data_IF_766355113425
#
_entry.id   IF_766355113425
#
_cell.length_a   1.000
_cell.length_b   1.000
_cell.length_c   1.000
_cell.angle_alpha   90.00
_cell.angle_beta   90.00
_cell.angle_gamma   90.00
#
_symmetry.space_group_name_H-M   'P 1'
#
loop_
_entity.id
_entity.type
_entity.pdbx_description
1 polymer ?
#
# COMPACT_ATOMS: atom_id res chain seq x y z
N UNK A 1 32.96 -0.16 3.33
CA UNK A 1 31.39 0.85 3.69
C UNK A 1 31.00 1.04 2.91
N UNK A 2 29.80 0.06 2.35
CA UNK A 2 29.03 0.16 1.19
C UNK A 2 27.94 1.00 1.50
N UNK A 3 28.64 2.60 0.28
CA UNK A 3 26.87 3.86 0.60
C UNK A 3 25.94 2.78 -0.35
N UNK A 4 24.67 3.21 0.90
CA UNK A 4 23.46 3.10 0.55
C UNK A 4 23.17 4.31 -0.91
N UNK A 5 23.63 4.41 -1.98
CA UNK A 5 23.07 5.26 -2.59
C UNK A 5 21.30 5.51 -2.42
N UNK A 6 20.91 5.85 -1.50
CA UNK A 6 19.52 6.25 -1.79
C UNK A 6 19.15 6.36 -3.23
N UNK A 7 18.69 5.21 -4.39
CA UNK A 7 17.83 5.76 -5.46
C UNK A 7 16.85 6.55 -5.31
N UNK A 8 17.01 7.96 -5.23
CA UNK A 8 16.03 8.59 -5.79
C UNK A 8 15.09 7.95 -6.84
N UNK A 9 13.70 8.26 -6.30
CA UNK A 9 12.30 7.58 -7.29
C UNK A 9 12.44 8.97 -7.44
N UNK A 10 11.88 9.48 -8.76
CA UNK A 10 11.32 11.09 -9.32
C UNK A 10 9.63 10.83 -9.22
N UNK A 11 9.13 11.73 -8.44
CA UNK A 11 7.83 11.83 -7.94
C UNK A 11 6.90 12.69 -9.03
N UNK A 12 5.89 11.57 -9.45
CA UNK A 12 5.06 12.13 -10.60
C UNK A 12 3.46 12.52 -10.01
N UNK A 13 2.76 13.49 -10.88
CA UNK A 13 1.96 14.06 -10.13
C UNK A 13 0.20 13.66 -10.78
N UNK A 14 0.72 12.77 -12.29
CA UNK A 14 -0.17 11.87 -12.78
C UNK A 14 0.16 10.01 -12.96
N UNK A 15 -0.85 9.43 -13.04
CA UNK A 15 -0.84 7.98 -13.18
C UNK A 15 -2.03 7.64 -14.22
N UNK A 16 -1.77 6.81 -15.23
CA UNK A 16 -2.84 6.49 -16.18
C UNK A 16 -3.58 5.00 -15.25
N UNK A 17 -4.54 4.82 -15.41
CA UNK A 17 -5.15 3.67 -14.78
C UNK A 17 -4.85 2.16 -15.50
N UNK A 18 -4.91 2.48 -17.18
CA UNK A 18 -3.86 0.99 -17.50
C UNK A 18 -2.31 1.03 -17.58
N UNK A 19 -1.68 2.02 -17.15
CA UNK A 19 -0.59 1.84 -16.96
C UNK A 19 0.06 0.58 -16.41
N UNK A 20 0.81 -0.65 -16.51
CA UNK A 20 1.20 -1.18 -16.09
C UNK A 20 2.65 -0.54 -14.80
N UNK A 21 1.88 -1.65 -13.72
CA UNK A 21 2.87 -0.76 -12.19
C UNK A 21 3.66 -1.76 -11.81
N UNK A 22 4.67 -1.45 -11.28
CA UNK A 22 5.47 -2.25 -9.96
C UNK A 22 4.90 -3.10 -8.83
N UNK A 23 4.10 -2.21 -8.16
CA UNK A 23 3.47 -2.49 -7.67
C UNK A 23 2.84 -1.07 -6.78
N UNK A 24 1.71 -1.33 -5.90
CA UNK A 24 1.30 -0.71 -4.99
C UNK A 24 1.61 -0.60 -3.59
N UNK A 25 1.66 0.26 -2.99
CA UNK A 25 2.11 0.45 -1.35
C UNK A 25 1.14 1.28 -0.61
N UNK A 26 1.58 1.34 1.03
CA UNK A 26 1.20 2.21 1.74
C UNK A 26 1.95 2.47 2.82
N UNK A 27 1.87 3.74 3.61
CA UNK A 27 2.46 4.09 4.10
C UNK A 27 1.91 5.14 5.20
N UNK A 28 2.38 5.27 6.56
CA UNK A 28 2.20 6.69 7.67
C UNK A 28 3.18 7.31 7.36
N UNK A 29 2.97 8.65 6.63
CA UNK A 29 3.93 9.66 6.92
C UNK A 29 3.54 10.95 7.39
N UNK A 30 4.43 11.87 8.38
CA UNK A 30 3.95 13.21 8.29
C UNK A 30 3.33 13.87 7.47
N UNK A 31 2.50 14.80 7.34
CA UNK A 31 1.90 15.81 6.63
C UNK A 31 3.15 16.92 6.45
N UNK A 32 3.59 17.16 4.40
CA UNK A 32 4.41 17.86 4.50
C UNK A 32 4.21 19.39 4.93
N UNK A 33 3.06 19.90 5.54
CA UNK A 33 3.34 21.20 6.27
C UNK A 33 2.98 21.09 7.54
N UNK A 34 3.71 19.65 8.50
CA UNK A 34 3.88 19.59 9.57
C UNK A 34 2.94 19.37 10.40
N UNK A 35 2.74 18.21 10.95
CA UNK A 35 2.02 17.72 11.94
C UNK A 35 0.94 16.45 12.13
N UNK A 36 -0.27 15.78 12.34
CA UNK A 36 -0.47 14.59 12.82
C UNK A 36 -0.25 13.27 11.23
N UNK A 37 0.49 12.34 11.26
CA UNK A 37 0.46 11.66 10.18
C UNK A 37 -0.48 11.34 9.08
N UNK A 38 -0.46 10.66 8.18
CA UNK A 38 -1.46 10.79 6.66
C UNK A 38 -1.01 9.19 6.11
N UNK A 39 -1.87 9.07 5.81
CA UNK A 39 -1.56 7.43 5.05
C UNK A 39 -1.30 8.01 3.85
N UNK A 40 -0.77 7.41 2.69
CA UNK A 40 -0.21 7.56 1.57
C UNK A 40 -0.05 5.92 1.10
N UNK A 41 -0.85 6.49 0.03
CA UNK A 41 -1.44 4.92 -1.22
C UNK A 41 0.38 5.11 -2.06
N UNK A 42 0.98 4.37 -2.33
CA UNK A 42 1.92 5.12 -3.15
C UNK A 42 2.22 3.70 -4.54
N UNK A 43 2.03 4.61 -5.79
CA UNK A 43 2.04 3.68 -7.07
C UNK A 43 3.07 3.54 -7.57
N UNK A 44 4.29 2.56 -7.83
CA UNK A 44 5.60 2.72 -8.36
C UNK A 44 4.96 1.95 -10.05
N UNK A 45 5.41 2.69 -11.01
CA UNK A 45 5.59 2.45 -12.62
C UNK A 45 6.67 2.99 -13.04
N UNK A 46 6.72 2.64 -14.03
CA UNK A 46 8.44 2.53 -14.91
C UNK A 46 7.83 3.36 -16.32
N UNK A 47 8.40 4.32 -16.48
CA UNK A 47 8.55 5.63 -17.70
C UNK A 47 10.27 5.79 -17.88
N UNK A 48 9.86 5.92 -19.37
CA UNK A 48 11.11 5.87 -20.00
C UNK A 48 12.44 5.00 -19.33
N UNK A 49 11.93 3.61 -18.52
CA UNK A 49 13.25 2.95 -18.67
C UNK A 49 13.81 3.18 -17.24
N UNK A 50 12.67 4.04 -16.15
CA UNK A 50 12.94 4.79 -14.15
C UNK A 50 11.55 4.70 -13.93
N UNK A 51 11.90 4.27 -12.63
CA UNK A 51 10.83 4.04 -11.74
C UNK A 51 10.71 5.70 -11.28
N UNK A 52 8.79 5.24 -11.69
CA UNK A 52 8.53 6.84 -11.25
C UNK A 52 6.91 6.30 -10.27
N UNK A 53 7.74 7.15 -8.58
CA UNK A 53 6.20 6.90 -7.50
C UNK A 53 4.98 8.17 -7.91
N UNK A 54 3.44 7.87 -8.34
CA UNK A 54 2.70 8.39 -7.87
C UNK A 54 2.34 7.93 -6.40
N UNK A 55 2.03 9.58 -5.66
CA UNK A 55 1.37 9.48 -4.23
C UNK A 55 0.20 10.15 -4.14
N UNK A 56 -0.82 9.61 -3.18
CA UNK A 56 -1.96 9.98 -3.16
C UNK A 56 -2.32 10.16 -1.64
N UNK A 57 -2.67 11.43 -1.51
CA UNK A 57 -3.25 11.43 0.55
C UNK A 57 -4.33 10.32 0.58
N UNK A 58 -4.57 9.40 1.73
CA UNK A 58 -5.68 9.06 1.95
C UNK A 58 -6.37 9.67 3.01
N UNK A 59 -5.69 10.55 3.63
CA UNK A 59 -6.07 11.15 4.80
C UNK A 59 -5.71 10.66 6.06
N UNK A 60 -6.09 11.06 7.29
CA UNK A 60 -5.63 11.15 8.46
C UNK A 60 -4.99 9.39 8.95
N UNK A 61 -3.85 8.80 9.40
CA UNK A 61 -3.44 7.83 9.69
C UNK A 61 -4.44 7.26 11.14
N UNK A 62 -5.01 8.47 11.61
CA UNK A 62 -5.73 7.57 13.00
C UNK A 62 -6.97 7.07 12.44
N UNK A 63 -7.61 7.85 11.32
CA UNK A 63 -8.78 7.03 10.86
C UNK A 63 -8.41 5.71 9.72
N UNK A 64 -7.60 5.06 9.52
CA UNK A 64 -6.75 3.80 9.71
C UNK A 64 -6.70 2.82 10.89
N UNK A 65 -6.89 2.87 12.10
CA UNK A 65 -6.61 2.19 13.00
C UNK A 65 -7.12 0.97 13.05
N UNK A 66 -6.22 -0.41 13.00
CA UNK A 66 -6.78 -1.66 12.71
C UNK A 66 -6.41 -1.61 11.72
N UNK A 67 -6.65 -1.00 10.44
CA UNK A 67 -6.35 -1.99 9.20
C UNK A 67 -4.90 -1.57 8.52
N UNK A 68 -4.37 -2.64 8.08
CA UNK A 68 -2.91 -2.98 7.84
C UNK A 68 -2.66 -2.10 7.02
N UNK A 69 -0.91 -1.35 6.83
CA UNK A 69 -1.27 -1.32 5.66
C UNK A 69 -0.75 -2.20 4.48
N UNK A 70 -0.79 -1.72 3.30
CA UNK A 70 -1.00 -2.76 2.09
C UNK A 70 0.24 -2.64 1.58
N UNK A 71 0.69 -4.07 0.87
CA UNK A 71 2.13 -3.83 0.04
C UNK A 71 1.86 -4.75 -0.87
N UNK A 72 1.16 -4.45 -2.60
CA UNK A 72 0.90 -5.36 -3.34
C UNK A 72 2.37 -5.34 -4.40
N UNK A 73 3.09 -6.29 -4.71
CA UNK A 73 4.12 -6.44 -5.32
C UNK A 73 3.68 -6.83 -6.78
N UNK A 74 3.60 -6.16 -8.51
CA UNK A 74 2.70 -6.71 -9.36
C UNK A 74 3.84 -7.28 -10.01
N UNK A 75 5.36 -6.41 -9.96
CA UNK A 75 6.25 -6.63 -11.22
C UNK A 75 6.05 -6.35 -12.50
N UNK A 76 4.95 -5.44 -12.78
CA UNK A 76 4.18 -4.80 -14.03
C UNK A 76 3.03 -5.94 -14.44
N UNK A 77 2.80 -7.07 -13.83
CA UNK A 77 1.80 -8.06 -14.37
C UNK A 77 0.28 -7.46 -14.14
N UNK A 78 0.22 -5.95 -13.14
CA UNK A 78 -0.71 -5.51 -13.11
C UNK A 78 -0.92 -4.04 -13.71
N UNK A 79 -2.34 -3.75 -14.06
CA UNK A 79 -2.26 -2.65 -14.36
C UNK A 79 -2.80 -1.35 -13.07
N UNK A 80 -2.13 -0.18 -12.69
CA UNK A 80 -2.54 1.00 -11.91
C UNK A 80 -4.02 0.53 -11.51
N UNK A 81 -5.32 0.78 -12.12
CA UNK A 81 -6.82 0.38 -11.64
C UNK A 81 -6.69 -0.94 -10.75
N UNK A 82 -6.18 -1.94 -11.75
CA UNK A 82 -6.15 -3.47 -10.67
C UNK A 82 -5.57 -3.36 -9.45
N UNK A 83 -4.36 -2.68 -9.40
CA UNK A 83 -4.10 -2.60 -8.39
C UNK A 83 -4.96 -1.83 -7.33
N UNK A 84 -5.25 -0.68 -7.48
CA UNK A 84 -6.40 -0.13 -6.68
C UNK A 84 -7.62 -0.87 -6.18
N UNK A 85 -8.11 -1.30 -7.16
CA UNK A 85 -9.32 -2.50 -6.97
C UNK A 85 -8.86 -3.37 -6.13
N UNK A 86 -7.51 -3.92 -6.54
CA UNK A 86 -7.21 -5.29 -5.44
C UNK A 86 -6.76 -4.71 -3.61
N UNK A 87 -6.68 -3.43 -3.94
CA UNK A 87 -6.34 -2.68 -2.53
C UNK A 87 -7.57 -2.32 -2.05
N UNK A 88 -8.35 -2.21 -2.55
CA UNK A 88 -9.88 -1.78 -2.17
C UNK A 88 -10.56 -3.18 -1.66
N UNK A 89 -10.39 -4.06 -2.15
CA UNK A 89 -10.95 -5.48 -1.55
C UNK A 89 -9.96 -5.51 -0.68
N UNK A 90 -8.62 -5.39 -0.59
CA UNK A 90 -7.83 -6.16 0.67
C UNK A 90 -8.43 -5.15 1.93
N UNK A 91 -8.34 -4.34 1.76
CA UNK A 91 -8.90 -3.36 2.45
C UNK A 91 -10.48 -3.79 3.40
N UNK A 92 -11.25 -3.70 2.46
CA UNK A 92 -12.89 -4.56 2.76
C UNK A 92 -13.01 -5.71 3.40
N UNK A 93 -11.76 -7.04 3.20
CA UNK A 93 -11.93 -7.86 3.54
C UNK A 93 -11.42 -8.45 4.82
N UNK A 94 -12.73 -8.25 5.56
CA UNK A 94 -12.71 -9.01 7.14
C UNK A 94 -11.40 -10.22 7.25
N UNK A 95 -10.34 -9.72 8.09
CA UNK A 95 -9.55 -11.06 8.50
C UNK A 95 -10.12 -11.82 8.99
N UNK A 96 -10.14 -13.19 8.44
CA UNK A 96 -10.50 -14.19 9.01
C UNK A 96 -10.14 -14.33 9.94
N UNK A 97 -10.51 -13.95 10.83
CA UNK A 97 -10.23 -14.13 12.39
C UNK A 97 -10.06 -15.69 12.85
N UNK A 98 -8.76 -15.97 13.10
CA UNK A 98 -8.15 -17.36 13.28
C UNK A 98 -8.37 -17.88 13.77
N UNK A 99 -9.23 -17.07 15.28
CA UNK A 99 -9.65 -17.98 16.13
C UNK A 99 -11.06 -18.35 15.68
N UNK A 100 -11.84 -18.03 15.14
CA UNK A 100 -13.11 -18.43 14.16
C UNK A 100 -12.72 -19.60 12.91
N UNK A 101 -11.56 -19.56 12.55
CA UNK A 101 -10.68 -20.75 11.76
C UNK A 101 -10.68 -21.49 12.22
N UNK A 102 -9.80 -21.42 13.79
CA UNK A 102 -9.16 -22.70 14.68
C UNK A 102 -9.78 -22.95 15.63
N UNK A 103 -11.45 -22.64 15.59
CA UNK A 103 -12.29 -22.67 16.63
C UNK A 103 -11.70 -23.32 17.65
N UNK A 104 -11.01 -22.48 18.38
CA UNK A 104 -10.28 -22.85 19.82
C UNK A 104 -11.09 -22.58 20.87
N UNK A 105 -12.06 -21.74 20.66
CA UNK A 105 -13.41 -22.13 21.63
C UNK A 105 -13.96 -23.79 22.01
N UNK A 106 -13.56 -24.61 21.00
CA UNK A 106 -13.99 -25.68 21.20
C UNK A 106 -12.82 -26.87 21.80
N UNK A 107 -11.47 -26.17 22.02
CA UNK A 107 -10.58 -26.72 22.55
C UNK A 107 -10.27 -26.35 24.51
N UNK A 108 -11.18 -26.04 25.30
CA UNK A 108 -11.52 -25.65 26.22
C UNK A 108 -11.27 -27.17 27.03
N UNK A 109 -9.96 -27.90 27.01
CA UNK A 109 -9.96 -29.19 27.56
C UNK A 109 -10.23 -29.00 28.95
N UNK A 110 -11.21 -29.79 30.08
CA UNK A 110 -11.06 -29.59 31.33
C UNK A 110 -10.06 -30.61 31.66
#
# INVERSE_FOLDING_TARGET
MGGNSGVIIPITNTILGNERAVGLYEMDEPSPKGGVPHRYQIIRVIRDGNYAEFRKDMGLAKNFKGVRQLNIPSLMEHTVDELIAMAEELRNRDELDLKDLLQLDKFNVK
#
